data_IF_280961787990
#
_entry.id   IF_280961787990
#
_cell.length_a   1.000
_cell.length_b   1.000
_cell.length_c   1.000
_cell.angle_alpha   90.00
_cell.angle_beta   90.00
_cell.angle_gamma   90.00
#
_symmetry.space_group_name_H-M   'P 1'
#
loop_
_entity.id
_entity.type
_entity.pdbx_description
1 polymer ?
#
# COMPACT_ATOMS: atom_id res chain seq x y z
N UNK A 1 6.04 40.51 41.82
CA UNK A 1 5.81 39.30 41.71
C UNK A 1 4.55 38.49 41.05
N UNK A 2 3.82 39.23 40.35
CA UNK A 2 2.35 38.80 39.73
C UNK A 2 3.23 38.43 38.29
N UNK A 3 4.08 38.46 37.22
CA UNK A 3 4.66 38.06 36.30
C UNK A 3 4.42 36.58 35.91
N UNK A 4 5.40 36.09 37.62
CA UNK A 4 6.36 34.76 37.48
C UNK A 4 4.74 33.80 37.06
N UNK A 5 3.35 34.13 37.88
CA UNK A 5 2.43 33.57 37.49
C UNK A 5 1.65 33.32 36.29
N UNK A 6 1.76 34.37 35.80
CA UNK A 6 0.92 34.18 34.37
C UNK A 6 1.56 33.65 33.21
N UNK A 7 2.83 33.82 33.82
CA UNK A 7 3.97 32.60 32.46
C UNK A 7 3.70 31.26 32.59
N UNK A 8 3.60 31.15 34.35
CA UNK A 8 3.60 29.42 34.71
C UNK A 8 2.05 29.09 34.32
N UNK A 9 0.74 29.61 34.54
CA UNK A 9 -0.17 29.22 33.78
C UNK A 9 -0.46 29.38 32.41
N UNK A 10 0.39 30.20 31.40
CA UNK A 10 0.36 30.37 30.20
C UNK A 10 1.00 28.53 29.80
N UNK A 11 1.92 28.91 30.24
CA UNK A 11 2.82 27.61 29.57
C UNK A 11 1.81 26.06 30.26
N UNK A 12 0.87 25.81 31.26
CA UNK A 12 0.76 24.91 31.56
C UNK A 12 -0.71 24.89 30.59
N UNK A 13 -1.12 25.92 30.18
CA UNK A 13 -2.70 26.09 28.90
C UNK A 13 -1.85 25.56 27.95
N UNK A 14 -1.19 26.00 27.21
CA UNK A 14 0.44 25.78 26.07
C UNK A 14 0.27 23.86 25.97
N UNK A 15 0.81 23.76 26.78
CA UNK A 15 1.04 22.24 27.22
C UNK A 15 -0.23 21.44 26.87
N UNK A 16 -1.96 21.98 28.04
CA UNK A 16 -2.37 20.87 28.39
C UNK A 16 -3.46 21.13 26.13
N UNK A 17 -3.47 22.12 26.12
CA UNK A 17 -3.56 22.54 24.64
C UNK A 17 -2.91 21.32 23.54
N UNK A 18 -1.89 21.63 23.36
CA UNK A 18 -0.88 20.55 22.43
C UNK A 18 -0.92 19.38 22.60
N UNK A 19 -1.36 18.70 24.01
CA UNK A 19 -1.52 17.71 24.30
C UNK A 19 -3.08 16.88 24.01
N UNK A 20 -4.21 17.89 23.74
CA UNK A 20 -5.50 17.60 23.27
C UNK A 20 -5.28 17.87 21.73
N UNK A 21 -4.51 18.81 21.35
CA UNK A 21 -4.38 18.72 19.67
C UNK A 21 -3.53 17.12 19.18
N UNK A 22 -2.53 17.28 19.79
CA UNK A 22 -1.98 15.72 19.57
C UNK A 22 -2.63 14.36 19.58
N UNK A 23 -3.74 14.53 20.82
CA UNK A 23 -4.91 13.25 20.80
C UNK A 23 -5.75 13.34 19.72
N UNK A 24 -6.18 14.21 19.97
CA UNK A 24 -6.82 14.14 18.29
C UNK A 24 -6.54 14.32 16.93
N UNK A 25 -5.20 14.72 16.85
CA UNK A 25 -4.32 14.02 15.69
C UNK A 25 -4.75 12.60 15.89
N UNK A 26 -4.00 11.94 16.44
CA UNK A 26 -4.10 11.01 16.77
C UNK A 26 -5.49 9.91 16.65
N UNK A 27 -6.43 10.44 17.10
CA UNK A 27 -7.41 9.66 17.03
C UNK A 27 -8.14 9.80 15.38
N UNK A 28 -8.00 11.33 14.79
CA UNK A 28 -8.33 11.38 13.13
C UNK A 28 -7.68 10.29 12.66
N UNK A 29 -6.54 10.27 13.09
CA UNK A 29 -5.42 9.30 12.18
C UNK A 29 -5.64 7.95 11.97
N UNK A 30 -6.08 7.20 13.25
CA UNK A 30 -6.82 6.09 13.72
C UNK A 30 -8.59 6.14 12.73
N UNK A 31 -9.46 7.19 13.14
CA UNK A 31 -10.10 7.30 12.36
C UNK A 31 -10.18 6.93 10.76
N UNK A 32 -9.37 7.85 9.99
CA UNK A 32 -9.34 7.45 8.66
C UNK A 32 -8.26 6.58 8.55
N UNK A 33 -7.38 6.03 9.00
CA UNK A 33 -7.42 4.28 8.54
C UNK A 33 -7.82 3.33 9.09
N UNK A 34 -9.56 3.16 10.06
CA UNK A 34 -10.79 2.34 9.91
C UNK A 34 -11.13 2.69 8.59
N UNK A 35 -11.26 3.90 7.80
CA UNK A 35 -12.17 4.20 6.93
C UNK A 35 -11.99 3.99 6.28
N UNK A 36 -10.65 4.20 5.66
CA UNK A 36 -9.87 3.42 4.31
C UNK A 36 -9.98 1.71 4.68
N UNK A 37 -9.44 1.19 5.47
CA UNK A 37 -9.61 -0.39 5.84
C UNK A 37 -11.07 -0.20 4.76
N UNK A 38 -12.07 0.00 6.14
CA UNK A 38 -13.66 -0.17 5.60
C UNK A 38 -13.66 -0.50 4.04
N UNK A 39 -13.83 1.09 3.40
CA UNK A 39 -13.14 1.20 1.70
C UNK A 39 -12.87 0.08 1.13
N UNK A 40 -11.52 -0.58 1.44
CA UNK A 40 -10.79 -1.73 0.82
C UNK A 40 -11.70 -3.06 1.07
N UNK A 41 -12.30 -2.99 2.06
CA UNK A 41 -13.07 -4.37 2.62
C UNK A 41 -14.41 -4.32 1.24
N UNK A 42 -14.84 -3.51 1.32
CA UNK A 42 -15.99 -3.17 0.50
C UNK A 42 -15.85 -3.24 -1.14
N UNK A 43 -14.46 -2.74 -1.66
CA UNK A 43 -14.17 -2.34 -2.67
C UNK A 43 -13.71 -4.07 -3.07
N UNK A 44 -13.26 -5.06 -2.00
CA UNK A 44 -12.96 -6.70 -2.62
C UNK A 44 -13.83 -7.23 -3.85
N UNK A 45 -15.37 -7.02 -3.44
CA UNK A 45 -15.50 -7.97 -4.53
C UNK A 45 -15.73 -7.26 -6.51
N UNK A 46 -15.53 -5.96 -5.88
CA UNK A 46 -15.34 -5.07 -7.18
C UNK A 46 -14.16 -5.07 -8.17
N UNK A 47 -12.64 -5.71 -7.33
CA UNK A 47 -11.72 -5.58 -7.98
C UNK A 47 -11.65 -6.77 -9.26
N UNK A 48 -10.55 -6.74 -10.06
CA UNK A 48 -10.60 -7.88 -10.89
C UNK A 48 -10.10 -8.73 -10.87
N UNK A 49 -9.90 -9.51 -11.84
CA UNK A 49 -9.11 -10.86 -11.89
C UNK A 49 -7.69 -10.47 -11.72
N UNK A 50 -7.14 -9.96 -12.44
CA UNK A 50 -5.97 -9.09 -12.53
C UNK A 50 -5.05 -8.98 -10.58
N UNK A 51 -6.31 -7.71 -10.43
CA UNK A 51 -5.83 -7.21 -9.20
C UNK A 51 -5.83 -7.96 -8.11
N UNK A 52 -6.84 -9.21 -7.53
CA UNK A 52 -7.01 -10.01 -6.92
C UNK A 52 -5.70 -10.96 -6.61
N UNK A 53 -5.11 -11.01 -8.35
CA UNK A 53 -4.20 -12.21 -8.78
C UNK A 53 -2.62 -11.48 -7.91
N UNK A 54 -2.62 -10.19 -8.24
CA UNK A 54 -2.05 -9.42 -7.74
C UNK A 54 -1.51 -9.24 -6.17
N UNK A 55 -2.70 -9.22 -5.45
CA UNK A 55 -2.51 -9.39 -3.99
C UNK A 55 -2.52 -11.03 -3.22
N UNK A 56 -3.17 -11.89 -4.44
CA UNK A 56 -2.31 -13.21 -4.10
C UNK A 56 -1.27 -13.33 -4.35
N UNK A 57 -0.58 -13.02 -5.18
CA UNK A 57 0.73 -13.22 -5.42
C UNK A 57 1.34 -12.92 -4.01
N UNK A 58 1.63 -11.33 -3.91
CA UNK A 58 2.29 -10.73 -3.21
C UNK A 58 2.27 -11.49 -2.02
N UNK A 59 0.82 -12.08 -1.19
CA UNK A 59 0.19 -12.11 0.17
C UNK A 59 1.47 -14.05 0.08
N UNK A 60 1.11 -14.81 -0.99
CA UNK A 60 1.91 -16.33 -1.25
C UNK A 60 3.31 -16.15 -0.88
N UNK A 61 3.91 -14.95 -1.50
CA UNK A 61 5.42 -14.98 -1.41
C UNK A 61 5.84 -14.19 -0.03
N UNK A 62 4.75 -13.44 0.60
CA UNK A 62 4.97 -12.80 1.97
C UNK A 62 5.90 -11.89 1.51
N UNK A 63 5.52 -10.83 0.22
CA UNK A 63 6.33 -10.03 0.05
C UNK A 63 5.10 -8.53 -0.37
N UNK A 64 5.70 -7.54 0.20
CA UNK A 64 5.11 -5.99 0.37
C UNK A 64 5.28 -4.85 -0.86
N UNK A 65 6.37 -5.10 -0.77
CA UNK A 65 7.19 -4.45 -1.51
C UNK A 65 7.51 -5.31 -3.17
N UNK A 66 7.19 -4.57 -4.69
CA UNK A 66 7.61 -5.10 -5.76
C UNK A 66 8.03 -4.06 -6.83
N UNK A 67 8.78 -4.30 -8.07
CA UNK A 67 8.82 -3.53 -9.10
C UNK A 67 7.70 -3.92 -9.91
N UNK A 68 7.42 -2.05 -10.23
CA UNK A 68 6.51 -2.11 -11.25
C UNK A 68 7.25 -0.86 -12.30
N UNK A 69 6.55 -1.57 -13.45
CA UNK A 69 6.57 -0.24 -14.29
C UNK A 69 5.78 1.72 -13.65
N UNK A 70 6.73 2.41 -14.89
CA UNK A 70 5.91 3.79 -14.31
C UNK A 70 4.80 4.24 -14.46
N UNK A 71 4.09 3.64 -15.00
CA UNK A 71 2.69 3.47 -15.31
C UNK A 71 1.63 2.10 -14.35
N UNK A 72 2.56 1.71 -13.40
CA UNK A 72 2.38 0.43 -12.81
C UNK A 72 1.39 -0.98 -13.74
N UNK A 73 1.92 -0.84 -14.56
CA UNK A 73 0.92 -1.62 -15.46
C UNK A 73 -0.16 -2.63 -15.14
N UNK A 74 -0.51 -3.80 -14.85
CA UNK A 74 -1.73 -4.65 -14.69
C UNK A 74 -2.22 -3.45 -12.92
N UNK A 75 -1.22 -3.19 -12.43
CA UNK A 75 -1.14 -2.87 -11.09
C UNK A 75 -1.78 -1.30 -10.99
N UNK A 76 -1.89 -0.67 -12.22
CA UNK A 76 -2.21 0.99 -12.59
C UNK A 76 -3.57 1.02 -11.78
N UNK A 77 -4.61 0.17 -11.68
CA UNK A 77 -5.78 0.63 -10.85
C UNK A 77 -5.53 0.39 -9.63
N UNK A 78 -5.05 -0.28 -9.05
CA UNK A 78 -4.19 -0.76 -7.74
C UNK A 78 -3.92 0.95 -7.22
N UNK A 79 -2.98 1.37 -7.98
CA UNK A 79 -2.44 2.18 -7.93
C UNK A 79 -3.08 3.40 -7.92
N UNK A 80 -4.11 3.75 -8.55
CA UNK A 80 -4.94 4.80 -8.85
C UNK A 80 -5.93 4.78 -7.47
N UNK A 81 -6.25 3.69 -7.03
CA UNK A 81 -6.95 3.55 -6.15
C UNK A 81 -6.86 4.17 -4.50
N UNK A 82 -5.09 4.03 -4.45
CA UNK A 82 -3.82 4.18 -3.38
C UNK A 82 -3.67 2.84 -2.63
N UNK A 83 -4.41 1.78 -3.41
CA UNK A 83 -4.20 0.05 -2.90
C UNK A 83 -2.65 -0.15 -2.46
N UNK A 84 -1.94 0.12 -3.49
CA UNK A 84 -0.30 0.30 -3.41
C UNK A 84 -0.07 1.83 -3.91
N UNK A 85 1.16 1.83 -3.52
CA UNK A 85 2.31 3.03 -3.85
C UNK A 85 3.64 2.92 -4.16
N UNK A 86 3.65 4.16 -5.23
CA UNK A 86 5.46 4.30 -5.53
C UNK A 86 5.95 4.59 -4.09
N UNK A 87 7.08 4.62 -4.01
CA UNK A 87 7.73 4.37 -3.38
C UNK A 87 9.09 5.37 -3.72
N UNK A 88 9.47 6.27 -3.82
CA UNK A 88 10.83 6.87 -4.58
C UNK A 88 11.83 7.13 -3.33
N UNK A 89 12.83 6.69 -3.25
CA UNK A 89 14.02 7.70 -2.74
C UNK A 89 14.47 8.74 -3.47
N UNK A 90 16.02 8.81 -3.30
CA UNK A 90 16.51 10.08 -3.39
C UNK A 90 17.29 9.82 -4.39
N UNK A 91 17.26 8.57 -5.48
CA UNK A 91 17.86 8.42 -6.69
C UNK A 91 16.76 8.58 -8.19
N UNK A 92 17.41 8.61 -9.11
CA UNK A 92 17.08 8.55 -10.38
C UNK A 92 15.81 7.07 -10.29
N UNK A 93 14.69 7.42 -10.97
CA UNK A 93 13.82 6.47 -11.44
C UNK A 93 14.39 5.28 -12.40
N UNK A 94 14.14 4.47 -12.70
CA UNK A 94 14.33 3.23 -13.73
C UNK A 94 12.83 3.46 -14.17
N UNK A 95 12.07 3.94 -15.75
CA UNK A 95 10.94 3.98 -15.70
C UNK A 95 10.29 2.28 -15.85
N UNK A 96 10.95 1.21 -15.99
CA UNK A 96 10.35 0.03 -15.71
C UNK A 96 10.85 -0.96 -14.55
N UNK A 97 10.92 -0.03 -13.68
CA UNK A 97 11.54 -0.58 -12.25
C UNK A 97 11.75 0.30 -10.92
N UNK A 98 10.08 0.60 -11.26
CA UNK A 98 9.67 1.28 -9.68
C UNK A 98 9.57 0.62 -8.44
N UNK A 99 10.05 1.09 -7.83
CA UNK A 99 9.94 0.05 -6.13
C UNK A 99 8.21 0.73 -5.71
N UNK A 100 7.30 -0.03 -5.45
CA UNK A 100 6.01 -0.02 -5.47
C UNK A 100 5.75 -1.36 -4.19
N UNK A 101 4.79 -0.21 -3.31
CA UNK A 101 4.47 -1.04 -2.00
C UNK A 101 2.89 -0.67 -2.01
N UNK A 102 2.22 -2.02 -1.42
CA UNK A 102 1.04 -2.23 -0.95
C UNK A 102 1.01 -1.76 0.67
N UNK A 103 -0.67 -0.63 0.57
CA UNK A 103 -0.69 0.24 1.80
C UNK A 103 -1.11 -1.29 3.04
N UNK A 104 -0.62 -0.46 3.87
CA UNK A 104 -0.49 -0.91 5.60
C UNK A 104 -1.82 -1.83 5.79
N UNK A 105 -2.83 -1.00 5.50
CA UNK A 105 -4.08 -1.65 5.62
C UNK A 105 -4.74 -2.37 4.77
N UNK A 106 -4.54 -2.23 3.50
CA UNK A 106 -4.60 -3.46 2.08
C UNK A 106 -3.54 -5.24 2.58
N UNK A 107 -2.61 -4.79 2.89
CA UNK A 107 -2.22 -5.85 3.49
C UNK A 107 -2.41 -6.41 4.68
N UNK A 108 -2.66 -6.15 5.33
CA UNK A 108 -3.60 -6.56 6.53
C UNK A 108 -5.03 -7.42 6.48
N UNK A 109 -5.70 -6.83 5.54
CA UNK A 109 -7.06 -7.25 5.27
C UNK A 109 -6.68 -8.69 3.93
N UNK A 110 -5.66 -8.50 3.29
CA UNK A 110 -5.57 -9.45 2.48
C UNK A 110 -4.89 -10.72 3.43
N UNK A 111 -4.01 -10.46 4.25
CA UNK A 111 -3.69 -11.46 5.22
C UNK A 111 -4.80 -12.04 6.08
N UNK A 112 -5.98 -11.74 6.59
CA UNK A 112 -7.12 -11.58 7.68
C UNK A 112 -8.08 -12.72 6.49
N UNK A 113 -7.93 -12.86 4.98
CA UNK A 113 -9.01 -12.80 3.93
C UNK A 113 -8.28 -13.45 2.90
N UNK A 114 -7.73 -14.71 3.14
CA UNK A 114 -6.34 -15.42 2.19
C UNK A 114 -7.84 -15.94 0.79
N UNK A 115 -8.60 -16.09 1.25
CA UNK A 115 -9.85 -17.02 0.22
C UNK A 115 -10.10 -15.87 -0.09
N UNK A 116 -10.10 -14.76 -0.47
CA UNK A 116 -10.63 -13.31 -1.32
C UNK A 116 -10.15 -12.84 -2.37
N UNK A 117 -8.00 -13.69 -2.17
CA UNK A 117 -6.86 -12.98 -3.06
C UNK A 117 -6.36 -14.84 -3.26
N UNK A 118 -6.96 -15.43 -4.25
CA UNK A 118 -6.33 -16.25 -4.86
C UNK A 118 -4.99 -16.50 -5.51
N UNK A 119 -4.04 -17.26 -5.18
CA UNK A 119 -2.56 -17.44 -6.04
C UNK A 119 -2.88 -18.74 -7.00
N UNK A 120 -2.53 -18.21 -8.46
CA UNK A 120 -3.44 -19.14 -9.40
C UNK A 120 -1.78 -18.66 -10.47
N UNK A 121 -0.77 -19.59 -10.46
CA UNK A 121 0.51 -19.08 -10.50
C UNK A 121 0.37 -19.18 -12.12
N UNK A 122 0.38 -18.06 -12.90
CA UNK A 122 1.01 -18.64 -14.31
C UNK A 122 2.47 -18.34 -14.68
N UNK A 123 3.25 -20.00 -15.26
CA UNK A 123 4.25 -19.68 -15.34
C UNK A 123 4.84 -19.41 -17.01
N UNK A 124 6.21 -18.81 -17.12
CA UNK A 124 6.57 -18.24 -18.75
C UNK A 124 7.04 -19.57 -19.32
N UNK A 125 6.75 -19.73 -20.74
CA UNK A 125 7.16 -20.86 -21.88
C UNK A 125 8.35 -19.77 -22.00
N UNK A 126 9.21 -19.34 -22.03
CA UNK A 126 9.81 -18.26 -22.72
C UNK A 126 11.45 -19.51 -22.51
N UNK A 127 11.21 -19.35 -24.42
CA UNK A 127 11.94 -20.66 -24.97
C UNK A 127 13.40 -20.98 -24.30
N UNK A 128 13.95 -22.02 -23.72
CA UNK A 128 14.96 -22.85 -23.54
C UNK A 128 15.44 -22.95 -22.36
N UNK A 129 15.23 -22.28 -21.14
CA UNK A 129 15.87 -22.23 -19.59
C UNK A 129 15.12 -23.42 -18.83
N UNK A 130 15.80 -24.13 -18.08
CA UNK A 130 15.85 -25.70 -17.67
C UNK A 130 14.77 -25.07 -16.17
N UNK A 131 14.15 -24.04 -15.79
CA UNK A 131 13.69 -23.38 -14.97
C UNK A 131 12.50 -22.67 -14.76
N UNK A 132 11.27 -22.65 -14.60
CA UNK A 132 9.85 -22.47 -14.58
C UNK A 132 10.25 -21.06 -14.36
N UNK A 133 9.81 -20.21 -14.39
CA UNK A 133 9.66 -18.75 -13.64
C UNK A 133 8.39 -18.67 -14.22
N UNK A 134 7.92 -18.24 -12.47
CA UNK A 134 6.82 -17.76 -12.28
C UNK A 134 6.49 -15.87 -12.75
N UNK A 135 5.50 -16.10 -13.81
CA UNK A 135 5.24 -14.77 -13.99
C UNK A 135 4.99 -13.83 -13.50
N UNK A 136 5.75 -12.66 -13.11
CA UNK A 136 4.94 -11.57 -12.11
C UNK A 136 3.54 -10.55 -12.57
N UNK A 137 2.21 -11.21 -11.99
CA UNK A 137 1.31 -10.63 -12.51
C UNK A 137 0.57 -9.22 -13.14
N UNK A 138 1.85 -8.35 -12.35
CA UNK A 138 2.03 -6.98 -12.35
C UNK A 138 2.36 -6.34 -14.08
N UNK A 139 3.17 -7.08 -14.52
CA UNK A 139 3.80 -6.64 -15.16
C UNK A 139 3.41 -6.97 -16.88
N UNK A 140 3.39 -6.27 -17.81
CA UNK A 140 3.13 -6.30 -18.85
C UNK A 140 3.58 -6.69 -20.31
N UNK A 141 3.73 -7.74 -20.98
CA UNK A 141 4.65 -8.34 -21.50
C UNK A 141 5.26 -7.63 -22.98
N UNK A 142 6.33 -7.23 -23.45
CA UNK A 142 6.69 -6.51 -23.85
C UNK A 142 6.08 -6.75 -25.54
N UNK A 143 5.46 -7.47 -26.00
CA UNK A 143 4.78 -8.00 -27.11
C UNK A 143 3.24 -7.57 -27.19
N UNK A 144 3.33 -7.01 -26.28
CA UNK A 144 1.92 -5.92 -25.61
C UNK A 144 2.25 -4.47 -25.55
N UNK A 145 2.94 -4.31 -25.25
CA UNK A 145 3.13 -2.73 -24.87
C UNK A 145 3.10 -2.09 -26.09
#
# INVERSE_FOLDING_TARGET
>A
MFLCGALAAAALATACQNGVRAAWGWWQRRRARQAAERRFIEDIPTLTEHERQILGYLRHHRQRAFDTDMDGGYANTLLSKGYVRHVYGAQAVDQTRVPTHVVDYVWRVVNERPGDFPHDPKWSRERGHRSRVETHPWRIPWNLR
#
